data_IF_364889825983
#
_entry.id   IF_364889825983
#
_cell.length_a   1.000
_cell.length_b   1.000
_cell.length_c   1.000
_cell.angle_alpha   90.00
_cell.angle_beta   90.00
_cell.angle_gamma   90.00
#
_symmetry.space_group_name_H-M   'P 1'
#
loop_
_entity.id
_entity.type
_entity.pdbx_description
1 polymer ?
#
# COMPACT_ATOMS: atom_id res chain seq x y z
N UNK A 1 -18.63 0.26 4.02
CA UNK A 1 -17.86 -0.01 2.81
C UNK A 1 -17.63 1.30 1.80
N UNK A 2 -17.19 2.12 1.84
CA UNK A 2 -16.98 3.13 1.24
C UNK A 2 -16.28 3.48 0.53
N UNK A 3 -15.88 3.15 -0.75
CA UNK A 3 -14.29 3.66 -1.61
C UNK A 3 -13.82 4.89 -1.54
N UNK A 4 -12.60 5.02 -1.42
CA UNK A 4 -11.91 6.25 -1.52
C UNK A 4 -11.15 6.55 -2.43
N UNK A 5 -10.88 7.35 -2.85
CA UNK A 5 -9.50 7.79 -3.99
C UNK A 5 -8.99 8.19 -3.65
N UNK A 6 -7.52 7.77 -4.43
CA UNK A 6 -6.09 8.33 -4.35
C UNK A 6 -5.04 8.41 -5.64
N UNK A 7 -4.87 9.67 -5.87
CA UNK A 7 -3.87 9.84 -7.06
C UNK A 7 -2.87 10.67 -6.14
N UNK A 8 -1.59 10.24 -7.62
CA UNK A 8 0.01 10.77 -6.86
C UNK A 8 0.15 12.51 -6.67
N UNK A 9 -1.05 13.33 -7.30
CA UNK A 9 -1.18 14.48 -7.01
C UNK A 9 -2.52 15.33 -6.13
N UNK A 10 -3.29 14.04 -6.17
CA UNK A 10 -4.56 14.58 -5.34
C UNK A 10 -5.12 14.93 -6.57
N UNK A 11 -6.75 15.43 -6.42
CA UNK A 11 -7.39 16.11 -7.97
C UNK A 11 -8.66 16.76 -6.78
N UNK A 12 -8.71 17.96 -7.75
CA UNK A 12 -9.65 19.18 -7.12
C UNK A 12 -10.60 18.68 -5.81
N UNK A 13 -10.68 19.28 -4.70
CA UNK A 13 -11.52 19.45 -3.89
C UNK A 13 -11.27 18.76 -2.15
N UNK A 14 -10.20 17.19 -2.75
CA UNK A 14 -9.36 16.20 -1.99
C UNK A 14 -10.66 16.11 -0.77
N UNK A 15 -11.72 15.47 -1.35
CA UNK A 15 -12.59 14.57 -0.63
C UNK A 15 -12.51 13.04 -0.71
N UNK A 16 -11.77 12.74 -1.61
CA UNK A 16 -11.49 11.21 -1.41
C UNK A 16 -13.05 10.31 -2.09
N UNK A 17 -13.58 11.23 -2.80
CA UNK A 17 -15.22 10.33 -2.78
C UNK A 17 -15.01 9.71 -4.56
N UNK A 18 -14.44 10.25 -5.54
CA UNK A 18 -14.39 9.98 -6.67
C UNK A 18 -12.84 10.62 -7.10
N UNK A 19 -12.26 9.84 -8.31
CA UNK A 19 -11.30 10.61 -8.72
C UNK A 19 -10.93 11.97 -9.03
N UNK A 20 -11.84 12.88 -9.26
CA UNK A 20 -11.58 13.49 -9.56
C UNK A 20 -11.60 14.82 -8.14
N UNK A 21 -12.28 14.13 -7.27
CA UNK A 21 -11.97 14.77 -6.11
C UNK A 21 -10.94 13.58 -4.96
N UNK A 22 -9.90 12.60 -5.79
CA UNK A 22 -8.99 12.15 -5.08
C UNK A 22 -8.20 12.99 -3.95
N UNK A 23 -7.75 11.71 -2.95
CA UNK A 23 -6.48 12.46 -2.16
C UNK A 23 -5.05 12.55 -2.76
N UNK A 24 -4.49 13.29 -2.40
CA UNK A 24 -2.81 12.55 -2.77
C UNK A 24 -2.60 11.54 -1.57
N UNK A 25 -1.47 10.73 -1.55
CA UNK A 25 -1.21 9.97 -0.81
C UNK A 25 -0.76 10.55 1.02
N UNK A 26 -0.35 11.71 0.93
CA UNK A 26 -0.31 11.85 2.12
C UNK A 26 -1.70 12.01 3.23
N UNK A 27 -2.65 12.87 2.52
CA UNK A 27 -3.79 12.94 2.61
C UNK A 27 -4.75 11.13 2.84
N UNK A 28 -4.13 10.27 2.40
CA UNK A 28 -5.08 9.27 2.03
C UNK A 28 -4.87 8.51 2.92
N UNK A 29 -3.37 8.66 3.65
CA UNK A 29 -2.71 8.39 4.75
C UNK A 29 -3.51 8.70 6.61
N UNK A 30 -3.83 9.42 6.19
CA UNK A 30 -4.24 10.48 6.66
C UNK A 30 -5.61 10.09 7.49
N UNK A 31 -6.55 10.29 6.73
CA UNK A 31 -7.52 9.47 6.35
C UNK A 31 -7.68 8.45 6.85
N UNK A 32 -7.20 7.42 6.61
CA UNK A 32 -7.24 5.98 6.68
C UNK A 32 -6.73 5.99 8.70
N UNK A 33 -5.49 7.00 9.04
CA UNK A 33 -5.22 6.76 10.14
C UNK A 33 -5.78 7.80 11.06
N UNK A 34 -6.99 8.27 10.68
CA UNK A 34 -7.61 9.80 11.71
C UNK A 34 -9.11 9.79 11.62
N UNK A 35 -9.60 9.05 10.60
CA UNK A 35 -10.99 8.97 10.00
C UNK A 35 -11.45 10.62 9.21
N UNK A 36 -10.55 11.61 9.78
CA UNK A 36 -11.44 13.11 9.89
C UNK A 36 -12.64 13.04 8.38
N UNK A 37 -12.80 12.56 7.65
CA UNK A 37 -13.40 12.41 6.66
C UNK A 37 -14.48 11.63 6.74
N UNK A 38 -14.59 10.41 7.67
CA UNK A 38 -15.35 9.48 7.60
C UNK A 38 -14.98 8.41 7.63
N UNK A 39 -13.42 7.85 7.37
CA UNK A 39 -12.68 6.30 7.44
C UNK A 39 -13.66 5.73 8.67
N UNK A 40 -13.89 4.76 8.03
CA UNK A 40 -14.31 3.68 9.06
C UNK A 40 -13.51 2.34 8.68
N UNK A 41 -14.00 0.94 9.99
CA UNK A 41 -13.45 -0.52 9.61
C UNK A 41 -14.02 -1.03 8.36
N UNK A 42 -13.40 -1.34 7.38
CA UNK A 42 -14.12 -2.42 6.24
C UNK A 42 -14.14 -1.65 5.07
N UNK A 43 -14.13 -0.32 5.07
CA UNK A 43 -13.78 0.95 3.72
C UNK A 43 -12.30 0.59 3.12
N UNK A 44 -12.28 0.71 1.74
CA UNK A 44 -11.20 0.96 0.81
C UNK A 44 -10.99 1.93 0.25
N UNK A 45 -9.40 2.30 0.36
CA UNK A 45 -8.44 3.36 -0.92
C UNK A 45 -8.05 2.66 -1.83
N UNK A 46 -8.30 3.30 -2.90
CA UNK A 46 -7.85 2.89 -4.08
C UNK A 46 -7.11 3.68 -4.97
N UNK A 47 -5.43 3.44 -4.77
CA UNK A 47 -4.70 4.08 -5.47
C UNK A 47 -4.81 3.47 -6.80
N UNK A 48 -4.79 4.95 -7.52
CA UNK A 48 -4.71 4.64 -9.14
C UNK A 48 -2.98 4.77 -9.71
N UNK A 49 -2.91 3.54 -10.18
CA UNK A 49 -1.35 3.54 -11.09
C UNK A 49 -1.42 4.89 -12.21
N UNK A 50 -1.50 5.96 -11.80
CA UNK A 50 -1.25 7.54 -13.16
C UNK A 50 0.27 8.06 -13.32
N UNK A 51 1.37 7.58 -12.31
CA UNK A 51 2.28 8.17 -12.38
C UNK A 51 3.63 7.55 -11.05
N UNK A 52 2.78 6.55 -10.51
CA UNK A 52 3.57 5.92 -9.61
C UNK A 52 3.67 6.71 -8.70
N UNK A 53 3.46 6.18 -7.09
CA UNK A 53 3.67 6.85 -6.37
C UNK A 53 5.15 7.15 -5.49
N UNK A 54 5.86 8.25 -5.04
CA UNK A 54 6.91 8.17 -4.88
C UNK A 54 7.43 9.41 -3.03
N UNK A 55 7.71 8.42 -2.30
CA UNK A 55 7.53 8.19 -1.19
C UNK A 55 8.50 7.43 0.28
N UNK A 56 8.57 8.12 1.05
CA UNK A 56 9.59 7.70 2.59
C UNK A 56 9.27 6.04 2.94
N UNK A 57 8.03 6.33 2.83
CA UNK A 57 7.00 4.91 3.55
C UNK A 57 5.70 5.00 3.38
N UNK A 58 4.89 4.34 3.62
CA UNK A 58 3.35 4.26 4.22
C UNK A 58 3.03 3.36 5.47
N UNK A 59 2.99 4.01 6.66
CA UNK A 59 2.73 3.56 7.71
C UNK A 59 0.91 3.31 7.89
N UNK A 60 0.41 2.40 8.01
CA UNK A 60 -1.28 2.10 8.60
C UNK A 60 -0.59 2.09 10.02
N UNK A 61 -1.70 3.19 10.83
CA UNK A 61 -1.57 2.47 12.38
C UNK A 61 -3.41 2.46 12.53
N UNK A 62 -3.98 2.36 11.76
CA UNK A 62 -5.67 2.49 12.02
C UNK A 62 -5.79 0.74 11.86
N UNK A 63 -6.06 0.18 12.87
CA UNK A 63 -6.28 -0.76 12.81
C UNK A 63 -7.67 -1.85 12.36
N UNK A 64 -7.85 -2.41 11.25
CA UNK A 64 -9.12 -3.00 10.80
C UNK A 64 -10.06 -4.23 11.80
N UNK A 65 -10.93 -4.58 11.42
CA UNK A 65 -12.00 -5.61 12.28
C UNK A 65 -11.92 -6.50 11.91
N UNK A 66 -12.20 -7.40 12.68
CA UNK A 66 -11.80 -9.19 12.53
C UNK A 66 -12.82 -9.92 11.35
N UNK A 67 -13.69 -9.29 11.43
CA UNK A 67 -14.75 -9.70 10.26
C UNK A 67 -14.84 -8.85 9.20
N UNK A 68 -14.41 -7.39 9.15
CA UNK A 68 -14.67 -6.33 8.40
C UNK A 68 -13.03 -5.51 7.92
N UNK A 69 -12.29 -6.44 7.18
CA UNK A 69 -11.37 -6.31 6.74
C UNK A 69 -10.83 -4.79 5.90
N UNK A 70 -10.38 -4.11 6.17
CA UNK A 70 -9.94 -2.75 5.84
C UNK A 70 -8.93 -3.00 4.73
N UNK A 71 -9.09 -2.02 3.55
CA UNK A 71 -8.76 -2.36 2.31
C UNK A 71 -7.71 -1.69 1.83
N UNK A 72 -6.65 -1.89 1.15
CA UNK A 72 -5.92 -0.52 0.37
C UNK A 72 -5.21 -1.44 -0.94
N UNK A 73 -6.00 -1.11 -2.00
CA UNK A 73 -6.09 -2.04 -3.19
C UNK A 73 -5.54 -0.59 -4.65
N UNK A 74 -4.34 -1.69 -5.29
CA UNK A 74 -4.06 -0.58 -6.27
C UNK A 74 -5.03 -0.93 -7.68
N UNK A 75 -5.14 0.14 -8.99
CA UNK A 75 -5.79 -0.37 -9.60
C UNK A 75 -4.95 0.68 -10.92
N UNK A 76 -5.67 0.50 -12.49
CA UNK A 76 -5.19 1.05 -13.47
C UNK A 76 -6.65 1.82 -13.97
N UNK A 77 -7.37 1.36 -14.59
CA UNK A 77 -8.50 1.95 -14.80
C UNK A 77 -9.78 2.25 -14.30
N UNK A 78 -10.12 1.26 -13.37
CA UNK A 78 -11.25 1.32 -12.18
C UNK A 78 -11.03 0.07 -11.31
N UNK A 79 -11.16 1.01 -10.25
CA UNK A 79 -11.15 -0.10 -8.58
C UNK A 79 -12.17 -1.63 -9.15
N UNK A 80 -10.67 -2.58 -8.99
CA UNK A 80 -11.04 -3.91 -9.03
C UNK A 80 -10.60 -4.90 -10.25
N UNK A 81 -9.96 -4.01 -11.49
CA UNK A 81 -9.21 -4.13 -12.60
C UNK A 81 -8.47 -5.41 -12.41
N UNK A 82 -7.73 -5.43 -10.98
CA UNK A 82 -6.54 -6.10 -10.97
C UNK A 82 -5.19 -5.38 -11.71
N UNK A 83 -4.96 -4.43 -11.86
CA UNK A 83 -3.97 -3.76 -12.18
C UNK A 83 -3.47 -3.17 -10.83
N UNK A 84 -2.06 -2.98 -11.18
CA UNK A 84 -1.14 -2.30 -10.11
C UNK A 84 -1.22 -1.15 -9.90
N UNK A 85 -1.06 -0.47 -8.64
CA UNK A 85 -0.33 0.80 -8.50
C UNK A 85 1.20 0.33 -8.40
N UNK A 86 1.67 1.45 -8.45
CA UNK A 86 3.38 1.67 -8.10
C UNK A 86 3.84 2.33 -7.23
N UNK A 87 4.26 2.08 -5.77
CA UNK A 87 4.66 2.58 -4.76
C UNK A 87 6.48 2.39 -4.51
N UNK A 88 7.28 3.54 -4.73
CA UNK A 88 8.47 3.63 -4.94
C UNK A 88 9.19 4.76 -4.01
N UNK A 89 9.90 3.79 -2.78
CA UNK A 89 10.74 4.18 -2.01
C UNK A 89 11.71 5.33 -2.46
N UNK A 90 11.45 6.53 -2.01
CA UNK A 90 12.35 7.88 -2.24
C UNK A 90 13.76 8.34 -1.76
N UNK A 91 13.53 7.84 -0.57
CA UNK A 91 15.04 7.39 0.67
C UNK A 91 14.39 6.44 1.48
N UNK A 92 15.63 6.44 2.41
CA UNK A 92 15.49 5.98 4.06
C UNK A 92 15.65 4.26 3.85
N UNK A 93 15.62 3.40 5.22
CA UNK A 93 16.25 2.33 4.95
C UNK A 93 14.85 1.32 5.83
N UNK A 94 13.84 1.85 5.56
CA UNK A 94 12.97 1.02 6.68
C UNK A 94 11.68 0.24 5.64
N UNK A 95 10.89 -0.15 6.44
CA UNK A 95 9.79 -0.58 5.70
C UNK A 95 9.07 0.36 4.34
N UNK A 96 8.64 -0.10 3.05
CA UNK A 96 8.18 1.01 1.98
C UNK A 96 6.27 0.70 2.50
N UNK A 97 6.29 -0.33 3.20
CA UNK A 97 4.34 -0.82 3.59
C UNK A 97 4.14 -1.67 4.35
N UNK A 98 3.62 -0.48 5.40
CA UNK A 98 3.36 -1.28 7.22
C UNK A 98 1.63 -1.35 6.72
N UNK A 99 1.29 -2.40 7.09
CA UNK A 99 -0.17 -3.08 6.97
C UNK A 99 -0.33 -3.96 8.79
N UNK A 100 -1.08 -2.91 9.66
CA UNK A 100 -1.17 -3.49 10.68
C UNK A 100 -2.39 -4.79 10.65
N UNK A 101 -2.98 -5.63 11.59
CA UNK A 101 -3.60 -6.22 11.75
C UNK A 101 -5.27 -5.89 10.70
N UNK A 102 -5.81 -7.07 10.47
CA UNK A 102 -7.35 -6.87 9.80
C UNK A 102 -7.12 -6.20 8.64
N UNK A 103 -6.36 -6.04 7.61
CA UNK A 103 -6.25 -5.78 6.69
C UNK A 103 -6.18 -6.32 5.20
N UNK A 104 -6.47 -5.31 4.07
CA UNK A 104 -5.92 -6.65 3.07
C UNK A 104 -5.62 -5.56 2.07
N UNK A 105 -4.26 -6.04 1.95
CA UNK A 105 -3.43 -5.37 0.83
C UNK A 105 -3.04 -5.97 -0.38
N UNK A 106 -3.62 -5.47 -1.68
CA UNK A 106 -3.85 -6.29 -3.00
C UNK A 106 -3.43 -5.05 -4.24
N UNK A 107 -2.65 -5.69 -5.01
CA UNK A 107 -2.65 -5.26 -6.66
C UNK A 107 -1.55 -3.97 -6.02
N UNK A 108 -0.31 -4.03 -5.79
CA UNK A 108 0.94 -3.60 -5.93
C UNK A 108 2.03 -3.59 -6.43
N UNK A 109 2.96 -2.75 -6.82
CA UNK A 109 3.98 -3.25 -7.48
C UNK A 109 5.10 -2.16 -5.99
N UNK A 110 5.84 -3.00 -5.27
CA UNK A 110 6.24 -1.97 -4.24
C UNK A 110 7.98 -2.19 -4.77
N UNK A 111 8.19 -1.03 -4.70
CA UNK A 111 9.87 -0.63 -5.39
C UNK A 111 10.55 -0.36 -4.39
N UNK A 112 11.48 -0.72 -3.85
CA UNK A 112 13.03 -0.23 -3.14
C UNK A 112 13.51 0.30 -3.59
N UNK A 113 13.78 1.05 -5.06
CA UNK A 113 14.76 1.99 -5.53
C UNK A 113 16.02 1.43 -5.33
N UNK A 114 16.42 0.61 -5.12
CA UNK A 114 17.84 -0.02 -4.75
C UNK A 114 18.31 0.53 -2.93
N UNK A 115 17.11 1.33 -2.34
CA UNK A 115 17.80 2.09 -1.33
C UNK A 115 17.60 1.22 -0.07
N UNK A 116 18.04 0.54 0.30
CA UNK A 116 18.48 -0.95 1.12
C UNK A 116 17.41 -1.06 1.83
N UNK A 117 15.64 -0.70 1.52
CA UNK A 117 14.40 -1.34 2.52
C UNK A 117 13.87 -2.98 2.49
N UNK A 118 13.03 -2.66 3.50
CA UNK A 118 11.99 -4.07 2.72
C UNK A 118 10.88 -3.09 2.51
N UNK A 119 10.45 -3.66 1.79
CA UNK A 119 9.04 -3.42 0.74
C UNK A 119 7.69 -3.31 1.27
N UNK A 120 7.48 -4.20 2.16
CA UNK A 120 6.50 -4.72 3.22
C UNK A 120 6.60 -5.44 4.20
N UNK A 121 5.94 -4.96 5.35
CA UNK A 121 5.99 -5.30 7.01
C UNK A 121 4.09 -5.92 7.06
N UNK A 122 3.81 -6.88 7.49
CA UNK A 122 2.57 -7.24 8.38
C UNK A 122 2.65 -8.06 9.77
N UNK A 123 1.13 -7.08 10.07
CA UNK A 123 1.23 -7.98 11.07
C UNK A 123 0.20 -9.48 10.87
N UNK A 124 -0.18 -9.82 12.41
CA UNK A 124 -0.94 -10.95 12.41
C UNK A 124 -2.40 -10.66 11.30
N UNK A 125 -3.00 -11.85 11.07
CA UNK A 125 -4.15 -11.76 10.30
C UNK A 125 -4.32 -10.63 9.17
N UNK A 126 -3.94 -10.44 8.42
CA UNK A 126 -3.78 -10.18 7.14
C UNK A 126 -3.95 -11.19 5.81
N UNK A 127 -4.57 -10.21 4.69
CA UNK A 127 -4.56 -10.98 3.54
C UNK A 127 -4.05 -10.40 2.69
N UNK A 128 -2.85 -10.65 2.03
CA UNK A 128 -2.18 -10.28 0.93
C UNK A 128 -1.92 -10.64 -0.62
N UNK A 129 -2.63 -10.20 -1.67
CA UNK A 129 -2.82 -10.41 -2.48
C UNK A 129 -2.18 -9.86 -3.86
N UNK A 130 -1.34 -10.28 -4.83
CA UNK A 130 -0.83 -9.86 -6.16
C UNK A 130 -0.04 -8.89 -5.80
N UNK A 131 0.72 -9.25 -4.66
CA UNK A 131 2.09 -7.77 -4.47
C UNK A 131 3.33 -7.93 -5.75
N UNK A 132 3.66 -7.22 -6.35
CA UNK A 132 5.42 -7.41 -6.44
C UNK A 132 6.11 -6.73 -6.05
N UNK A 133 7.25 -7.92 -4.96
CA UNK A 133 8.37 -6.51 -4.37
C UNK A 133 9.40 -6.73 -5.05
N UNK A 134 9.76 -5.36 -6.00
CA UNK A 134 11.05 -5.56 -6.63
C UNK A 134 12.04 -4.76 -6.09
N UNK A 135 13.66 -4.91 -5.89
CA UNK A 135 14.68 -3.48 -6.08
C UNK A 135 14.94 -3.37 -4.33
N UNK A 136 14.38 -4.79 -3.76
CA UNK A 136 14.69 -4.38 -2.06
C UNK A 136 15.38 -5.44 -1.40
N UNK A 137 16.23 -4.74 -0.49
CA UNK A 137 17.69 -5.29 0.12
C UNK A 137 17.05 -6.10 1.13
N UNK A 138 15.37 -6.69 1.85
CA UNK A 138 15.54 -7.68 2.47
C UNK A 138 14.44 -8.17 2.23
N UNK A 139 13.85 -9.50 2.71
CA UNK A 139 12.73 -9.60 2.41
C UNK A 139 12.01 -9.44 3.90
N UNK A 140 10.64 -8.98 3.56
CA UNK A 140 9.69 -8.12 4.47
C UNK A 140 9.52 -9.12 5.75
N UNK A 141 8.98 -8.29 6.83
CA UNK A 141 8.92 -8.77 7.81
C UNK A 141 7.51 -9.05 8.49
N UNK A 142 7.17 -10.02 9.31
CA UNK A 142 5.93 -10.10 9.64
C UNK A 142 5.17 -11.14 10.89
N UNK A 143 4.08 -11.08 11.12
CA UNK A 143 3.66 -11.76 12.28
C UNK A 143 2.96 -12.53 11.76
N UNK A 144 2.70 -12.99 10.94
CA UNK A 144 1.55 -14.11 9.88
C UNK A 144 0.55 -13.55 9.20
N UNK A 145 0.20 -14.23 8.15
CA UNK A 145 -1.04 -13.54 7.12
C UNK A 145 -1.20 -14.78 6.15
N UNK A 146 -2.37 -14.39 5.31
CA UNK A 146 -2.30 -15.35 3.84
C UNK A 146 -1.69 -14.30 2.90
N UNK A 147 -0.87 -14.95 1.98
CA UNK A 147 0.03 -14.42 0.89
C UNK A 147 -0.29 -15.60 -0.57
N UNK A 148 -0.97 -14.41 -0.94
CA UNK A 148 -2.04 -15.41 -2.40
C UNK A 148 -1.18 -14.13 -3.94
N UNK A 149 -0.76 -14.97 -4.71
CA UNK A 149 0.19 -14.73 -6.18
C UNK A 149 1.23 -13.70 -5.80
N UNK A 150 1.87 -13.26 -4.71
CA UNK A 150 3.00 -12.62 -3.67
C UNK A 150 4.38 -12.94 -4.88
N UNK A 151 4.99 -11.80 -4.86
CA UNK A 151 6.45 -12.44 -5.81
C UNK A 151 7.26 -11.71 -5.07
N UNK A 152 8.68 -11.66 -4.87
CA UNK A 152 9.92 -10.94 -5.10
C UNK A 152 10.89 -10.87 -6.13
N UNK A 153 11.23 -9.98 -6.94
CA UNK A 153 11.92 -9.74 -7.68
C UNK A 153 13.21 -9.05 -6.69
N UNK A 154 13.95 -10.00 -6.54
CA UNK A 154 15.38 -9.24 -5.99
C UNK A 154 16.20 -8.91 -7.09
N UNK A 155 16.23 -8.39 -7.55
CA UNK A 155 17.49 -7.39 -8.60
C UNK A 155 18.45 -6.49 -7.69
N UNK A 156 18.53 -6.41 -6.58
CA UNK A 156 19.40 -5.56 -5.76
C UNK A 156 20.59 -6.49 -6.08
N UNK A 157 21.85 -5.61 -5.97
CA UNK A 157 23.18 -6.38 -6.06
C UNK A 157 23.22 -7.23 -4.26
N UNK A 158 23.05 -8.23 -3.85
CA UNK A 158 22.95 -8.54 -2.64
C UNK A 158 24.70 -9.39 -3.03
N UNK A 159 25.59 -8.32 -2.20
CA UNK A 159 27.18 -8.86 -2.04
C UNK A 159 26.41 -10.21 -1.19
N UNK A 160 26.67 -11.38 -1.18
CA UNK A 160 25.94 -12.07 -0.54
C UNK A 160 27.24 -12.25 0.52
N UNK A 161 25.97 -12.31 2.15
CA UNK A 161 26.72 -13.33 2.90
C UNK A 161 26.24 -14.60 3.15
N UNK A 162 27.21 -15.40 3.18
CA UNK A 162 27.32 -16.69 2.89
C UNK A 162 26.73 -17.35 4.76
#
# INVERSE_FOLDING_TARGET
MVDWFCTTTGASGHTGVDEANAFDLAEAISEINSGALGWVDGDRMNLKDNAGFSTTGINITNLGALTTYSQLEGYTDSPGDGGKATIQLSSGVNHLLIIPRYWTAKNFILDGNSNGGNCLQTHSRNIIWNIEAKNASARGSGGGGVFINCYLHNNGTYGGHA
#
